data_IF_545795043894
#
_entry.id   IF_545795043894
#
_cell.length_a   1.000
_cell.length_b   1.000
_cell.length_c   1.000
_cell.angle_alpha   90.00
_cell.angle_beta   90.00
_cell.angle_gamma   90.00
#
_symmetry.space_group_name_H-M   'P 1'
#
loop_
_entity.id
_entity.type
_entity.pdbx_description
1 polymer ?
#
# COMPACT_ATOMS: atom_id res chain seq x y z
N UNK A 1 -1.48 10.57 -25.10
CA UNK A 1 -1.66 9.75 -23.48
C UNK A 1 -2.02 11.07 -22.83
N UNK A 2 -1.26 12.32 -22.35
CA UNK A 2 -1.55 13.14 -21.63
C UNK A 2 -2.49 14.05 -22.16
N UNK A 3 -1.89 14.56 -23.42
CA UNK A 3 -2.62 15.47 -24.55
C UNK A 3 -4.16 14.94 -24.47
N UNK A 4 -4.10 13.20 -24.88
CA UNK A 4 -5.78 13.08 -25.00
C UNK A 4 -6.81 13.27 -23.80
N UNK A 5 -6.06 13.19 -22.83
CA UNK A 5 -6.76 12.68 -21.66
C UNK A 5 -7.34 14.48 -20.59
N UNK A 6 -6.77 15.61 -21.35
CA UNK A 6 -7.01 16.50 -20.89
C UNK A 6 -8.07 16.93 -22.06
N UNK A 7 -7.91 16.36 -23.34
CA UNK A 7 -8.92 16.73 -24.22
C UNK A 7 -10.31 15.78 -23.77
N UNK A 8 -10.21 15.11 -23.19
CA UNK A 8 -11.50 14.20 -22.30
C UNK A 8 -12.11 14.55 -21.67
N UNK A 9 -11.01 15.48 -20.66
CA UNK A 9 -11.92 16.17 -19.76
C UNK A 9 -12.41 17.11 -19.93
N UNK A 10 -12.15 17.98 -20.96
CA UNK A 10 -12.67 19.33 -21.49
C UNK A 10 -13.81 18.86 -21.96
N UNK A 11 -14.07 18.36 -23.13
CA UNK A 11 -15.35 17.19 -23.44
C UNK A 11 -16.23 16.92 -22.59
N UNK A 12 -16.02 16.97 -21.26
CA UNK A 12 -16.59 16.48 -20.42
C UNK A 12 -16.98 17.57 -19.01
N UNK A 13 -16.49 18.89 -20.19
CA UNK A 13 -16.58 20.28 -19.14
C UNK A 13 -15.34 20.31 -18.26
N UNK A 14 -14.63 19.74 -18.10
CA UNK A 14 -13.95 20.30 -16.81
C UNK A 14 -12.75 21.08 -17.30
N UNK A 15 -12.46 22.12 -16.45
CA UNK A 15 -11.21 23.11 -16.81
C UNK A 15 -10.40 22.13 -16.57
N UNK A 16 -9.27 21.50 -17.03
CA UNK A 16 -8.01 20.86 -16.20
C UNK A 16 -7.07 21.63 -16.63
N UNK A 17 -5.60 21.60 -15.69
CA UNK A 17 -4.11 21.34 -16.20
C UNK A 17 -3.41 20.31 -16.09
N UNK A 18 -2.45 20.09 -17.05
CA UNK A 18 -1.89 18.70 -17.05
C UNK A 18 -0.32 19.18 -16.02
N UNK A 19 -0.04 18.28 -15.38
CA UNK A 19 1.25 18.34 -14.71
C UNK A 19 1.99 16.79 -15.09
N UNK A 20 3.47 16.25 -15.70
CA UNK A 20 3.53 15.16 -15.83
C UNK A 20 4.47 14.76 -14.51
N UNK A 21 4.46 13.71 -13.39
CA UNK A 21 5.20 13.98 -12.61
C UNK A 21 6.54 12.99 -13.11
N UNK A 22 6.96 12.81 -13.78
CA UNK A 22 8.42 13.08 -14.70
C UNK A 22 8.99 14.41 -14.46
N UNK A 23 8.53 15.45 -14.39
CA UNK A 23 9.18 16.98 -14.85
C UNK A 23 8.81 17.29 -13.64
N UNK A 24 9.88 18.52 -13.29
CA UNK A 24 9.56 19.58 -12.17
C UNK A 24 8.05 19.86 -11.93
N UNK A 25 7.46 21.12 -11.50
CA UNK A 25 6.60 21.77 -11.11
C UNK A 25 5.45 21.23 -10.61
N UNK A 26 4.95 19.84 -9.88
CA UNK A 26 4.64 18.98 -9.34
C UNK A 26 3.44 19.61 -7.72
N UNK A 27 4.74 20.26 -7.32
CA UNK A 27 4.46 21.05 -5.91
C UNK A 27 3.93 22.30 -6.35
N UNK A 28 4.06 22.96 -7.46
CA UNK A 28 3.83 23.99 -7.93
C UNK A 28 2.23 24.08 -8.75
N UNK A 29 2.02 23.08 -9.14
CA UNK A 29 0.93 22.51 -9.64
C UNK A 29 -0.47 22.30 -8.73
N UNK A 30 0.19 21.59 -7.74
CA UNK A 30 -0.43 21.19 -6.35
C UNK A 30 -1.07 22.46 -5.32
N UNK A 31 -0.39 23.50 -5.83
CA UNK A 31 -0.79 25.01 -4.72
C UNK A 31 -1.37 25.82 -5.66
N UNK A 32 -1.93 25.56 -7.39
CA UNK A 32 -2.85 26.34 -7.69
C UNK A 32 -4.31 26.03 -6.97
N UNK A 33 -5.33 26.80 -7.52
CA UNK A 33 -6.93 26.88 -7.16
C UNK A 33 -7.01 25.77 -7.94
N UNK A 34 -7.22 24.69 -7.28
CA UNK A 34 -7.71 23.50 -8.01
C UNK A 34 -8.46 23.07 -6.79
N UNK A 35 -9.81 22.01 -7.48
CA UNK A 35 -10.99 21.51 -6.98
C UNK A 35 -10.86 19.66 -6.48
N UNK A 36 -9.54 19.28 -7.61
CA UNK A 36 -9.85 17.53 -7.69
C UNK A 36 -8.09 17.53 -8.32
N UNK A 37 -7.80 16.57 -7.64
CA UNK A 37 -5.75 16.35 -8.14
C UNK A 37 -6.47 14.76 -8.94
N UNK A 38 -6.51 14.21 -10.08
CA UNK A 38 -6.77 13.24 -10.64
C UNK A 38 -5.60 12.39 -11.02
N UNK A 39 -4.91 11.49 -10.31
CA UNK A 39 -3.62 10.87 -10.97
C UNK A 39 -3.53 9.92 -11.98
N UNK A 40 -3.52 10.45 -12.58
CA UNK A 40 -2.78 8.98 -14.39
C UNK A 40 -1.68 8.27 -14.30
N UNK A 41 -2.09 7.18 -13.83
CA UNK A 41 -0.73 6.37 -12.96
C UNK A 41 -0.92 4.90 -12.65
N UNK A 42 0.60 4.10 -11.83
CA UNK A 42 0.14 3.44 -11.16
C UNK A 42 0.27 3.89 -9.29
N UNK A 43 0.44 2.49 -9.15
CA UNK A 43 0.41 2.49 -7.71
C UNK A 43 1.78 3.65 -7.21
N UNK A 44 3.06 3.50 -7.66
CA UNK A 44 4.15 4.50 -7.28
C UNK A 44 3.82 6.03 -7.62
N UNK A 45 3.29 6.28 -8.53
CA UNK A 45 2.48 7.50 -9.02
C UNK A 45 2.03 7.84 -8.05
N UNK A 46 0.43 7.43 -7.57
CA UNK A 46 -0.49 7.94 -6.54
C UNK A 46 0.11 8.12 -5.36
N UNK A 47 1.00 7.06 -4.77
CA UNK A 47 1.60 7.16 -3.52
C UNK A 47 2.75 8.68 -3.75
N UNK A 48 3.20 9.03 -4.59
CA UNK A 48 3.93 10.20 -5.18
C UNK A 48 3.62 11.48 -4.67
N UNK A 49 2.17 11.76 -5.12
CA UNK A 49 0.97 12.33 -5.40
C UNK A 49 0.61 12.77 -3.77
N UNK A 50 0.07 11.48 -3.35
CA UNK A 50 -0.68 11.33 -2.17
C UNK A 50 0.51 11.86 -0.99
N UNK A 51 1.45 11.57 -0.84
CA UNK A 51 2.90 11.65 -0.08
C UNK A 51 2.49 13.51 -0.13
N UNK A 52 3.02 13.91 -1.51
CA UNK A 52 2.96 15.94 -1.61
C UNK A 52 1.81 16.47 -0.54
N UNK A 53 0.24 15.45 -1.38
CA UNK A 53 -1.13 16.07 -0.48
C UNK A 53 -0.98 16.10 1.04
N UNK A 54 -0.84 15.21 1.72
CA UNK A 54 -0.61 14.50 3.19
C UNK A 54 0.42 16.08 3.75
N UNK A 55 1.93 16.24 3.05
CA UNK A 55 3.19 16.46 3.48
C UNK A 55 2.26 18.23 3.43
N UNK A 56 1.56 19.06 2.46
CA UNK A 56 1.18 19.98 2.42
C UNK A 56 -0.29 20.12 3.45
N UNK A 57 -0.87 19.56 4.26
CA UNK A 57 -1.42 19.16 4.62
C UNK A 57 -2.95 19.74 3.49
N UNK A 58 -2.79 19.47 2.18
CA UNK A 58 -4.23 20.21 1.27
C UNK A 58 -4.89 19.18 1.75
N UNK A 59 -6.25 20.17 1.42
CA UNK A 59 -7.81 19.87 2.04
C UNK A 59 -8.12 19.80 0.73
N UNK A 60 -7.62 19.32 -0.62
CA UNK A 60 -7.96 18.92 -2.14
C UNK A 60 -7.90 17.49 -2.54
N UNK A 61 -9.23 16.87 -2.94
CA UNK A 61 -9.17 15.35 -2.66
C UNK A 61 -8.43 14.80 -4.17
N UNK A 62 -8.13 13.77 -4.01
CA UNK A 62 -7.99 12.62 -4.54
C UNK A 62 -8.10 11.90 -5.82
N UNK A 63 -8.36 11.93 -6.82
CA UNK A 63 -9.16 10.39 -7.53
C UNK A 63 -8.30 10.15 -8.61
N UNK A 64 -8.34 8.59 -8.48
CA UNK A 64 -7.32 8.17 -9.66
C UNK A 64 -7.86 7.26 -10.62
N UNK A 65 -6.97 7.75 -11.80
CA UNK A 65 -7.23 6.74 -12.95
C UNK A 65 -5.86 5.56 -13.27
N UNK A 66 -6.39 4.48 -12.94
CA UNK A 66 -5.66 3.27 -12.70
C UNK A 66 -4.78 2.87 -14.27
N UNK A 67 -3.66 3.28 -14.37
CA UNK A 67 -3.04 2.96 -15.83
C UNK A 67 -1.91 2.10 -15.57
N UNK A 68 -1.32 1.55 -13.96
CA UNK A 68 -0.25 1.14 -14.10
C UNK A 68 -0.72 -0.72 -14.23
N UNK A 69 0.05 -1.73 -13.52
CA UNK A 69 0.05 -3.14 -13.54
C UNK A 69 -0.93 -3.62 -12.30
N UNK A 70 -0.38 -3.28 -11.70
CA UNK A 70 -0.78 -3.81 -9.51
C UNK A 70 -2.22 -2.63 -9.82
N UNK A 71 -1.97 -1.73 -9.45
CA UNK A 71 -3.48 -0.38 -9.15
C UNK A 71 -3.61 -0.97 -7.65
N UNK A 72 -3.10 -1.39 -7.10
CA UNK A 72 -3.48 -1.79 -6.06
C UNK A 72 -4.23 -1.06 -5.07
N UNK A 73 -3.12 0.40 -4.41
CA UNK A 73 -4.39 1.36 -4.07
C UNK A 73 -5.68 1.76 -4.84
N UNK A 74 -5.68 1.60 -6.33
CA UNK A 74 -6.86 1.70 -7.01
C UNK A 74 -8.12 1.02 -6.84
N UNK A 75 -7.63 -0.41 -6.79
CA UNK A 75 -8.03 -1.63 -6.95
C UNK A 75 -9.01 -1.40 -5.03
N UNK A 76 -8.35 -1.25 -3.85
CA UNK A 76 -8.50 -1.57 -2.96
C UNK A 76 -10.12 -0.74 -2.42
N UNK A 77 -9.75 0.56 -3.07
CA UNK A 77 -10.59 1.54 -2.91
C UNK A 77 -11.81 1.45 -4.04
N UNK A 78 -12.23 0.79 -4.85
CA UNK A 78 -13.02 0.34 -5.48
C UNK A 78 -12.67 1.22 -6.81
N UNK A 79 -12.04 1.82 -7.52
CA UNK A 79 -11.88 1.92 -8.56
C UNK A 79 -11.81 1.66 -9.77
N UNK A 80 -12.87 0.92 -10.49
CA UNK A 80 -12.76 -0.12 -11.18
C UNK A 80 -13.62 0.39 -12.63
N UNK A 81 -13.97 1.60 -12.85
CA UNK A 81 -13.82 2.08 -14.15
C UNK A 81 -13.55 2.25 -14.97
N UNK A 82 -13.75 1.98 -16.41
CA UNK A 82 -12.65 2.92 -17.24
C UNK A 82 -12.50 3.86 -17.49
N UNK A 83 -11.95 4.28 -18.41
CA UNK A 83 -10.73 5.78 -18.60
C UNK A 83 -11.88 6.63 -18.67
N UNK A 84 -12.76 6.35 -19.57
CA UNK A 84 -14.01 7.02 -20.26
C UNK A 84 -15.12 7.49 -19.14
N UNK A 85 -15.85 6.45 -18.79
CA UNK A 85 -16.22 6.59 -17.59
C UNK A 85 -16.15 6.89 -16.01
N UNK A 86 -14.11 6.99 -16.14
CA UNK A 86 -14.31 8.00 -14.76
C UNK A 86 -14.51 9.41 -15.03
N UNK A 87 -14.14 9.69 -15.81
CA UNK A 87 -14.24 11.33 -16.79
C UNK A 87 -15.31 11.88 -16.87
N UNK A 88 -16.26 10.61 -17.32
CA UNK A 88 -17.91 11.29 -17.88
C UNK A 88 -18.64 11.64 -16.09
N UNK A 89 -18.54 10.18 -15.71
CA UNK A 89 -18.40 10.70 -14.13
C UNK A 89 -17.86 11.16 -13.07
N UNK A 90 -17.22 11.93 -13.29
CA UNK A 90 -16.24 12.25 -12.42
C UNK A 90 -16.99 13.32 -11.15
N UNK A 91 -17.67 14.41 -12.03
CA UNK A 91 -18.53 15.38 -11.52
C UNK A 91 -19.61 14.70 -10.34
N UNK A 92 -19.96 13.11 -10.04
CA UNK A 92 -20.83 12.63 -9.64
C UNK A 92 -20.34 11.97 -8.39
N UNK A 93 -18.76 11.91 -8.09
CA UNK A 93 -17.96 11.43 -6.90
C UNK A 93 -18.30 11.89 -6.07
N UNK A 94 -18.08 11.67 -4.87
CA UNK A 94 -17.70 11.50 -3.32
C UNK A 94 -16.77 12.16 -2.85
N UNK A 95 -16.51 12.78 -1.23
CA UNK A 95 -15.37 12.86 -1.17
C UNK A 95 -15.24 12.39 0.28
N UNK A 96 -14.48 10.93 0.04
CA UNK A 96 -14.38 10.08 1.31
C UNK A 96 -12.91 11.11 1.95
N UNK A 97 -13.09 10.65 4.04
CA UNK A 97 -11.45 10.85 4.55
C UNK A 97 -11.09 9.57 4.31
N UNK A 98 -9.93 9.69 4.33
CA UNK A 98 -8.54 8.61 4.12
C UNK A 98 -7.43 8.55 5.54
N UNK A 99 -7.03 7.83 5.86
CA UNK A 99 -6.38 7.85 7.19
C UNK A 99 -5.17 7.02 6.56
N UNK A 100 -3.49 8.07 7.03
CA UNK A 100 -2.66 7.94 6.69
C UNK A 100 -1.52 7.51 6.88
N UNK A 101 -0.96 6.01 7.23
CA UNK A 101 0.16 5.91 8.04
C UNK A 101 1.74 6.26 7.84
N UNK A 102 1.90 7.24 9.05
CA UNK A 102 3.08 7.77 9.32
C UNK A 102 4.26 7.03 10.28
N UNK A 103 5.23 6.47 9.84
CA UNK A 103 6.39 5.50 10.45
C UNK A 103 7.74 6.81 10.38
N UNK A 104 7.84 6.29 11.44
CA UNK A 104 8.96 7.40 12.53
C UNK A 104 10.43 5.89 12.23
N UNK A 105 10.92 6.71 12.18
CA UNK A 105 12.42 5.71 12.44
C UNK A 105 13.56 5.96 12.25
N UNK A 106 14.87 5.61 12.13
CA UNK A 106 16.58 6.03 11.85
C UNK A 106 16.60 6.75 10.10
N UNK A 107 15.42 6.30 9.17
CA UNK A 107 15.11 6.86 8.20
C UNK A 107 14.40 8.67 8.09
N UNK A 108 14.17 9.18 9.44
CA UNK A 108 13.20 10.01 9.33
C UNK A 108 11.84 9.65 9.41
N UNK A 109 11.17 10.75 8.61
CA UNK A 109 9.47 10.54 8.54
C UNK A 109 9.54 9.64 7.23
N UNK A 110 8.41 8.60 7.02
CA UNK A 110 7.59 8.61 5.78
C UNK A 110 6.32 8.16 6.11
N UNK A 111 5.44 8.19 4.88
CA UNK A 111 3.71 8.11 4.72
C UNK A 111 4.33 6.99 4.16
N UNK A 112 2.61 6.12 4.20
CA UNK A 112 2.44 5.01 3.84
C UNK A 112 1.08 4.89 3.21
N UNK A 113 0.33 4.26 2.72
CA UNK A 113 -1.53 4.01 1.93
C UNK A 113 -1.82 2.94 2.69
N UNK A 114 -1.32 1.96 2.28
CA UNK A 114 -2.05 0.51 2.15
C UNK A 114 -1.20 -0.43 3.41
N UNK A 115 -0.15 -0.35 3.77
CA UNK A 115 0.35 -0.97 5.11
C UNK A 115 1.92 -1.22 5.01
N UNK A 116 2.11 -1.52 6.31
CA UNK A 116 4.02 -1.85 6.40
C UNK A 116 3.82 -2.81 6.99
N UNK A 117 5.09 -3.87 6.97
CA UNK A 117 5.58 -4.78 7.40
C UNK A 117 6.19 -5.59 7.42
N UNK A 118 6.69 -6.97 8.06
CA UNK A 118 8.04 -7.31 8.08
C UNK A 118 7.76 -8.98 7.65
N UNK A 119 9.11 -9.48 7.92
CA UNK A 119 9.11 -10.75 7.81
C UNK A 119 9.19 -11.47 5.84
N UNK A 120 8.26 -12.30 5.74
CA UNK A 120 8.33 -13.37 4.69
C UNK A 120 7.89 -12.29 3.74
N UNK A 121 7.21 -11.72 3.58
CA UNK A 121 6.81 -10.25 2.50
C UNK A 121 8.07 -9.74 2.43
N UNK A 122 8.39 -8.57 3.60
CA UNK A 122 9.63 -7.72 3.29
C UNK A 122 11.07 -8.24 2.49
N UNK A 123 11.17 -9.63 2.62
CA UNK A 123 12.48 -10.55 2.27
C UNK A 123 12.06 -10.75 0.53
N UNK A 124 10.65 -11.25 0.34
CA UNK A 124 10.24 -11.31 -0.74
C UNK A 124 10.69 -10.26 -1.56
N UNK A 125 10.24 -9.03 -1.14
CA UNK A 125 10.18 -7.82 -2.10
C UNK A 125 11.56 -7.61 -2.38
N UNK A 126 12.25 -7.53 -0.96
CA UNK A 126 13.75 -7.29 -1.17
C UNK A 126 14.73 -8.50 -2.04
N UNK A 127 13.84 -9.55 -2.22
CA UNK A 127 15.02 -10.26 -3.09
C UNK A 127 14.95 -10.18 -4.73
N UNK A 128 16.26 -10.48 -5.51
CA UNK A 128 16.60 -10.22 -6.82
C UNK A 128 15.51 -10.75 -7.40
N UNK A 129 14.83 -9.50 -8.68
CA UNK A 129 14.13 -10.31 -9.64
C UNK A 129 15.02 -11.16 -10.69
N UNK A 130 15.24 -12.22 -10.50
CA UNK A 130 15.94 -12.91 -11.62
C UNK A 130 15.17 -13.00 -12.90
N UNK A 131 13.97 -12.34 -12.88
CA UNK A 131 13.65 -12.56 -14.45
C UNK A 131 12.99 -12.00 -15.12
N UNK A 132 13.11 -10.18 -15.07
CA UNK A 132 12.55 -9.05 -15.92
C UNK A 132 12.40 -9.66 -17.51
N UNK A 133 12.86 -10.73 -17.69
CA UNK A 133 12.44 -11.00 -19.47
C UNK A 133 11.71 -11.96 -19.38
N UNK A 134 11.61 -12.63 -18.64
CA UNK A 134 9.73 -13.56 -18.56
C UNK A 134 8.77 -13.10 -17.96
N UNK A 135 9.06 -12.21 -17.41
CA UNK A 135 7.61 -11.10 -17.25
C UNK A 135 6.74 -10.92 -18.48
N UNK A 136 7.44 -10.72 -19.35
CA UNK A 136 7.12 -10.30 -20.65
C UNK A 136 5.63 -10.87 -21.26
N UNK A 137 5.51 -12.36 -21.27
CA UNK A 137 5.26 -12.97 -21.79
C UNK A 137 3.86 -13.87 -21.25
N UNK A 138 3.20 -13.47 -19.71
CA UNK A 138 2.39 -13.80 -18.56
C UNK A 138 1.39 -12.74 -18.87
N UNK A 139 0.22 -12.87 -18.35
CA UNK A 139 -0.85 -12.55 -18.29
C UNK A 139 -0.48 -12.32 -16.80
N UNK A 140 -1.40 -10.65 -16.70
CA UNK A 140 -1.19 -10.08 -15.42
C UNK A 140 -1.76 -11.23 -13.93
N UNK A 141 -2.40 -12.41 -14.58
CA UNK A 141 -3.02 -12.42 -13.55
C UNK A 141 -2.43 -13.97 -13.30
N UNK A 142 -1.04 -14.76 -14.10
CA UNK A 142 -0.13 -15.30 -13.97
C UNK A 142 1.28 -14.95 -13.01
N UNK A 143 1.39 -13.91 -13.77
CA UNK A 143 2.05 -13.16 -12.98
C UNK A 143 1.93 -12.91 -11.37
N UNK A 144 0.60 -12.86 -11.05
CA UNK A 144 0.16 -12.81 -9.58
C UNK A 144 -0.03 -14.36 -9.13
N UNK A 145 -0.14 -15.22 -10.09
CA UNK A 145 0.22 -16.50 -8.89
C UNK A 145 0.99 -17.17 -8.81
N UNK A 146 2.12 -16.92 -9.97
CA UNK A 146 3.55 -16.92 -9.77
C UNK A 146 4.29 -16.32 -8.17
N UNK A 147 3.76 -14.77 -8.15
CA UNK A 147 4.02 -14.32 -6.96
C UNK A 147 3.50 -15.26 -5.57
N UNK A 148 2.85 -15.55 -5.31
CA UNK A 148 1.97 -15.97 -4.53
C UNK A 148 2.60 -17.65 -4.22
N UNK A 149 2.63 -17.93 -5.71
CA UNK A 149 3.58 -19.22 -5.38
C UNK A 149 5.17 -19.43 -4.43
N UNK A 150 5.76 -18.18 -4.97
CA UNK A 150 6.85 -17.81 -4.43
C UNK A 150 7.13 -17.93 -2.89
N UNK A 151 6.30 -16.93 -2.67
CA UNK A 151 5.89 -16.64 -0.63
C UNK A 151 5.41 -17.98 -0.16
N UNK A 152 4.79 -18.47 -0.91
CA UNK A 152 4.60 -20.52 -0.63
C UNK A 152 5.80 -20.85 -0.83
N UNK A 153 6.52 -20.70 -1.11
CA UNK A 153 7.57 -21.76 -1.66
C UNK A 153 8.85 -21.24 -0.67
N UNK A 154 8.54 -20.03 -0.29
CA UNK A 154 9.40 -19.49 0.99
C UNK A 154 8.73 -19.89 2.21
N UNK A 155 7.89 -19.66 2.19
CA UNK A 155 7.53 -20.04 3.83
C UNK A 155 7.43 -21.60 3.92
N UNK A 156 7.74 -22.43 3.30
CA UNK A 156 8.13 -24.02 4.00
C UNK A 156 9.44 -24.12 4.76
N UNK A 157 10.10 -23.18 4.15
CA UNK A 157 11.78 -23.27 4.79
C UNK A 157 12.39 -22.03 5.63
N UNK A 158 10.73 -20.74 6.14
CA UNK A 158 11.13 -19.64 6.41
C UNK A 158 11.06 -19.18 8.12
N UNK A 159 11.96 -18.87 8.45
CA UNK A 159 12.27 -18.96 10.03
C UNK A 159 11.51 -17.88 10.18
N UNK A 160 10.78 -18.20 11.47
CA UNK A 160 10.33 -16.74 12.37
C UNK A 160 11.20 -16.01 12.99
N UNK A 161 11.33 -14.83 12.97
CA UNK A 161 11.83 -13.74 13.60
C UNK A 161 11.51 -12.92 14.56
N UNK A 162 12.16 -12.86 16.22
CA UNK A 162 12.48 -12.25 16.98
C UNK A 162 11.61 -11.12 16.90
N UNK A 163 10.98 -10.16 17.66
CA UNK A 163 10.83 -8.60 17.57
C UNK A 163 9.56 -8.39 18.32
N UNK A 164 10.80 -7.35 18.74
CA UNK A 164 10.46 -6.50 20.04
C UNK A 164 9.38 -5.10 19.65
N UNK A 165 7.83 -5.38 20.21
CA UNK A 165 7.24 -4.89 19.73
C UNK A 165 5.80 -4.21 20.93
N UNK A 166 4.77 -3.52 20.71
CA UNK A 166 3.38 -2.96 21.42
C UNK A 166 2.60 -2.18 20.47
N UNK A 167 1.35 -2.60 20.42
CA UNK A 167 0.44 -1.75 20.36
C UNK A 167 -0.72 -1.15 21.07
N UNK A 168 -0.89 0.21 21.15
CA UNK A 168 -1.30 0.88 22.16
C UNK A 168 -0.89 0.81 23.09
N UNK A 169 0.58 0.51 23.67
CA UNK A 169 1.33 -0.25 25.11
C UNK A 169 1.02 -1.49 25.36
N UNK A 170 0.10 -2.64 24.39
CA UNK A 170 -0.01 -3.43 25.27
C UNK A 170 0.77 -4.28 24.27
N UNK A 171 1.65 -5.54 25.06
CA UNK A 171 3.11 -6.08 24.31
C UNK A 171 2.30 -6.88 23.37
N UNK A 172 3.17 -6.96 22.66
CA UNK A 172 2.87 -8.04 21.28
C UNK A 172 4.26 -8.26 21.22
N UNK A 173 5.15 -8.76 21.33
CA UNK A 173 6.15 -9.41 20.73
C UNK A 173 6.37 -10.77 21.18
N UNK A 174 7.25 -11.05 20.34
CA UNK A 174 7.95 -12.63 20.18
C UNK A 174 8.10 -12.78 18.37
N UNK A 175 7.99 -13.97 18.40
CA UNK A 175 8.60 -14.77 16.56
C UNK A 175 7.82 -14.93 15.75
N UNK A 176 7.29 -14.05 14.56
CA UNK A 176 6.92 -14.11 13.80
C UNK A 176 7.12 -14.50 12.35
N UNK A 177 6.32 -15.35 11.79
CA UNK A 177 6.71 -15.13 10.25
C UNK A 177 6.54 -14.34 9.01
N UNK A 178 5.69 -13.46 9.54
CA UNK A 178 5.21 -12.00 9.16
C UNK A 178 4.46 -11.31 10.04
N UNK A 179 4.24 -9.99 10.16
CA UNK A 179 3.47 -9.23 10.91
C UNK A 179 3.54 -8.46 9.75
N UNK A 180 1.86 -7.34 9.89
CA UNK A 180 1.61 -6.35 9.12
C UNK A 180 1.10 -5.39 9.88
N UNK A 181 0.99 -4.91 9.57
CA UNK A 181 -0.01 -3.06 9.87
C UNK A 181 -0.82 -2.52 8.97
N UNK A 182 -1.85 -3.04 8.73
CA UNK A 182 -2.99 -2.96 7.37
C UNK A 182 -3.74 -1.53 7.85
N UNK A 183 -4.05 -0.81 6.90
CA UNK A 183 -4.50 0.05 6.63
C UNK A 183 -5.88 -0.08 4.96
N UNK A 184 -5.22 -1.09 3.93
CA UNK A 184 -5.80 -1.29 3.18
C UNK A 184 -6.21 -2.85 3.21
N UNK A 185 -7.48 -3.74 2.60
CA UNK A 185 -7.54 -4.91 3.22
C UNK A 185 -6.75 -5.98 2.67
N UNK A 186 -5.66 -5.61 1.64
CA UNK A 186 -5.33 -6.92 1.35
C UNK A 186 -3.66 -6.32 0.52
N UNK A 187 -2.48 -6.94 1.10
CA UNK A 187 -0.86 -6.43 0.28
C UNK A 187 -0.87 -7.22 -0.98
N UNK A 188 -0.89 -6.32 -2.14
CA UNK A 188 -1.19 -6.25 -3.28
C UNK A 188 -2.36 -6.67 -3.69
N UNK A 189 -2.75 -7.06 -4.95
CA UNK A 189 -3.82 -7.37 -5.57
C UNK A 189 -4.54 -8.25 -5.40
N UNK A 190 -4.22 -9.52 -4.68
CA UNK A 190 -5.02 -10.49 -4.01
C UNK A 190 -5.14 -11.37 -2.93
N UNK A 191 -3.68 -11.14 -1.89
CA UNK A 191 -4.11 -10.97 -0.87
C UNK A 191 -4.46 -10.27 0.46
N UNK A 192 -5.64 -10.47 0.81
CA UNK A 192 -6.52 -10.46 1.54
C UNK A 192 -6.62 -10.81 3.09
N UNK A 193 -5.32 -9.85 4.02
CA UNK A 193 -5.01 -10.21 5.05
C UNK A 193 -5.92 -9.72 5.99
N UNK A 194 -6.39 -8.74 6.07
CA UNK A 194 -7.48 -7.84 6.92
C UNK A 194 -8.59 -7.21 6.28
N UNK A 195 -9.56 -8.47 6.28
CA UNK A 195 -10.55 -8.30 4.97
C UNK A 195 -11.98 -7.50 5.63
N UNK A 196 -11.59 -6.79 7.00
CA UNK A 196 -12.36 -6.06 7.71
C UNK A 196 -12.24 -4.28 7.75
N UNK A 197 -10.59 -4.80 7.22
CA UNK A 197 -9.73 -2.70 7.19
C UNK A 197 -10.21 -1.71 6.58
N UNK A 198 -10.89 -0.88 7.44
CA UNK A 198 -11.13 0.43 6.81
C UNK A 198 -10.19 1.50 6.67
N UNK A 199 -10.16 2.50 5.86
CA UNK A 199 -9.39 3.70 5.58
C UNK A 199 -9.69 5.12 6.01
N UNK A 200 -10.86 5.15 7.27
CA UNK A 200 -11.44 5.95 7.59
C UNK A 200 -11.66 6.09 8.92
N UNK A 201 -11.19 5.06 9.36
CA UNK A 201 -11.78 4.42 11.01
C UNK A 201 -10.66 5.09 12.27
N UNK A 202 -9.72 5.05 11.73
CA UNK A 202 -8.87 6.52 12.85
C UNK A 202 -7.88 4.65 13.63
N UNK A 203 -7.80 3.89 12.65
CA UNK A 203 -7.38 2.28 13.41
C UNK A 203 -6.51 1.39 11.84
N UNK A 204 -5.50 1.55 12.41
CA UNK A 204 -4.80 0.18 11.63
C UNK A 204 -5.19 -1.19 11.59
N UNK A 205 -5.17 -2.29 11.30
CA UNK A 205 -5.75 -3.55 11.81
C UNK A 205 -4.05 -4.76 11.50
N UNK A 206 -3.51 -4.85 12.79
CA UNK A 206 -2.46 -5.64 12.84
C UNK A 206 -3.14 -7.27 12.92
N UNK A 207 -2.01 -7.59 11.96
CA UNK A 207 -1.95 -9.12 11.66
C UNK A 207 -0.90 -9.58 11.62
N UNK A 208 -0.61 -11.47 12.82
CA UNK A 208 0.62 -11.35 12.54
C UNK A 208 0.51 -13.20 12.92
N UNK A 209 1.25 -13.69 11.98
CA UNK A 209 1.59 -15.07 11.48
C UNK A 209 3.00 -15.84 12.36
N UNK A 210 2.60 -16.67 13.23
CA UNK A 210 3.42 -17.11 14.25
C UNK A 210 4.02 -18.42 14.16
N UNK A 211 4.98 -19.08 14.82
CA UNK A 211 5.83 -20.36 13.95
C UNK A 211 4.21 -21.61 14.13
N UNK A 212 3.23 -21.50 14.94
CA UNK A 212 2.08 -22.52 14.75
C UNK A 212 1.03 -21.62 13.72
N UNK A 213 0.83 -21.17 13.22
CA UNK A 213 0.60 -20.34 12.08
C UNK A 213 0.50 -20.96 10.57
N UNK A 214 2.07 -21.57 10.41
CA UNK A 214 2.50 -21.77 9.25
C UNK A 214 1.94 -22.92 8.62
N UNK A 215 1.08 -23.72 9.08
CA UNK A 215 0.33 -24.58 8.51
C UNK A 215 -1.34 -23.52 7.61
N UNK A 216 -2.13 -22.86 8.32
CA UNK A 216 -2.60 -22.04 7.92
C UNK A 216 -1.98 -21.26 6.87
N UNK A 217 -0.90 -20.51 7.11
CA UNK A 217 -0.57 -18.90 6.25
C UNK A 217 -0.31 -20.01 4.59
N UNK A 218 0.25 -21.55 4.48
CA UNK A 218 0.89 -22.17 3.60
C UNK A 218 -0.72 -22.43 2.71
N UNK A 219 -1.75 -23.50 3.47
CA UNK A 219 -2.80 -23.81 3.26
C UNK A 219 -3.41 -22.16 2.37
N UNK A 220 -3.51 -21.32 2.93
CA UNK A 220 -3.95 -20.02 2.05
C UNK A 220 -3.52 -19.59 1.39
N UNK A 221 -1.95 -19.36 0.84
CA UNK A 221 -1.15 -19.22 -0.04
C UNK A 221 -1.66 -20.07 -1.21
N UNK A 222 -1.59 -21.55 -0.98
CA UNK A 222 -1.79 -22.78 -2.08
C UNK A 222 -3.54 -22.33 -2.10
N UNK A 223 -4.85 -21.66 -1.97
CA UNK A 223 -5.95 -21.68 -2.04
C UNK A 223 -5.70 -19.76 -2.56
N UNK A 224 -5.18 -19.12 -2.62
CA UNK A 224 -4.73 -17.47 -3.27
C UNK A 224 -3.86 -18.35 -4.92
N UNK A 225 -2.90 -18.75 -4.86
CA UNK A 225 -2.58 -19.52 -6.13
C UNK A 225 -3.44 -20.35 -6.67
N UNK A 226 -4.23 -20.81 -6.68
CA UNK A 226 -5.48 -21.66 -7.22
C UNK A 226 -6.39 -20.84 -7.35
N UNK A 227 -6.43 -19.34 -7.25
CA UNK A 227 -7.48 -18.50 -7.49
C UNK A 227 -8.85 -18.35 -6.78
N UNK A 228 -8.94 -19.29 -5.50
CA UNK A 228 -9.33 -19.32 -4.38
C UNK A 228 -9.67 -18.25 -3.93
N UNK A 229 -11.18 -17.44 -3.38
CA UNK A 229 -11.18 -17.06 -2.24
C UNK A 229 -11.32 -17.57 -0.77
N UNK A 230 -10.39 -17.15 -0.11
CA UNK A 230 -9.97 -17.99 1.18
C UNK A 230 -10.06 -16.87 2.29
N UNK A 231 -10.76 -16.93 3.12
CA UNK A 231 -10.48 -16.01 4.57
C UNK A 231 -9.11 -16.45 5.20
N UNK A 232 -8.30 -15.53 5.79
CA UNK A 232 -6.95 -15.90 6.24
C UNK A 232 -7.53 -16.20 8.03
N UNK A 233 -7.67 -16.93 8.63
CA UNK A 233 -8.45 -17.39 9.64
C UNK A 233 -7.41 -16.96 10.85
N UNK A 234 -6.67 -15.83 10.77
CA UNK A 234 -5.59 -14.92 12.25
C UNK A 234 -6.44 -14.25 12.81
N UNK A 235 -5.94 -14.33 13.92
CA UNK A 235 -6.66 -12.69 14.71
C UNK A 235 -6.18 -11.35 14.12
N UNK A 236 -6.64 -10.28 14.17
CA UNK A 236 -6.68 -8.97 14.07
C UNK A 236 -6.93 -8.30 15.10
N UNK A 237 -5.57 -7.36 15.00
CA UNK A 237 -5.97 -6.53 16.34
C UNK A 237 -6.43 -4.81 15.94
N UNK A 238 -6.49 -4.32 16.08
CA UNK A 238 -7.10 -2.87 16.02
C UNK A 238 -5.97 -2.07 16.71
N UNK A 239 -5.54 -1.18 16.46
CA UNK A 239 -4.25 -0.18 16.68
C UNK A 239 -4.33 0.94 16.15
N UNK A 240 -3.61 2.28 17.09
CA UNK A 240 -3.52 3.73 17.09
C UNK A 240 -2.25 4.26 16.66
N UNK A 241 -1.12 3.30 17.54
CA UNK A 241 0.48 3.66 17.52
C UNK A 241 0.77 2.27 17.49
N UNK A 242 1.30 2.05 16.81
CA UNK A 242 2.54 1.06 17.19
C UNK A 242 4.23 0.80 17.16
N UNK A 243 4.94 0.66 18.23
CA UNK A 243 6.26 0.77 18.46
C UNK A 243 7.08 -0.40 18.29
N UNK A 244 7.97 -0.44 18.00
CA UNK A 244 8.70 -2.05 17.52
C UNK A 244 10.51 -1.17 17.79
N UNK A 245 10.79 -2.13 18.05
CA UNK A 245 12.76 -2.11 18.10
C UNK A 245 13.28 -2.80 16.61
N UNK A 246 13.36 -2.31 15.99
CA UNK A 246 14.45 -2.60 15.02
C UNK A 246 15.47 -3.65 15.31
N UNK A 247 14.92 -5.11 14.83
CA UNK A 247 15.86 -6.25 14.93
C UNK A 247 16.75 -6.14 13.55
N UNK A 248 17.08 -4.88 12.67
CA UNK A 248 17.92 -4.88 11.74
C UNK A 248 16.99 -6.18 10.23
N UNK A 249 15.77 -6.11 10.59
CA UNK A 249 15.68 -7.02 9.31
C UNK A 249 14.97 -6.48 8.38
N UNK A 250 14.41 -6.63 7.04
CA UNK A 250 14.11 -6.19 5.93
C UNK A 250 12.29 -5.35 6.56
N UNK A 251 11.97 -4.14 6.73
CA UNK A 251 10.74 -3.96 6.86
C UNK A 251 10.10 -3.93 4.99
N UNK A 252 9.01 -3.53 4.67
CA UNK A 252 8.01 -3.01 3.71
C UNK A 252 6.94 -1.71 4.31
N UNK A 253 6.70 -0.15 3.48
CA UNK A 253 5.98 0.29 3.84
C UNK A 253 5.39 0.41 2.29
N UNK A 254 4.02 0.16 2.11
CA UNK A 254 3.47 -0.46 0.75
C UNK A 254 4.30 -1.40 -0.11
N UNK A 255 4.49 -0.98 -1.17
CA UNK A 255 5.04 -2.13 -2.03
C UNK A 255 6.56 -1.69 -2.25
N UNK A 256 7.49 -0.76 -1.43
CA UNK A 256 8.65 -0.72 -1.01
C UNK A 256 9.33 -1.26 0.03
N UNK A 257 10.31 -2.18 0.17
CA UNK A 257 11.35 -2.70 0.73
C UNK A 257 12.09 -1.91 1.49
N UNK A 258 11.98 -2.12 2.72
CA UNK A 258 13.49 -0.89 2.93
C UNK A 258 14.34 -2.14 4.10
N UNK A 259 15.82 -1.41 3.98
CA UNK A 259 16.34 -2.61 4.58
C UNK A 259 18.36 -1.62 5.12
N UNK A 260 19.03 -2.76 5.96
CA UNK A 260 20.05 -1.87 6.64
C UNK A 260 21.24 -1.33 5.76
N UNK A 261 21.41 -1.79 4.12
CA UNK A 261 22.19 -1.21 3.16
C UNK A 261 22.27 0.30 3.22
N UNK A 262 20.63 0.76 3.29
CA UNK A 262 20.84 2.38 3.36
C UNK A 262 21.41 2.90 4.68
N UNK A 263 21.61 2.53 5.88
CA UNK A 263 22.45 3.10 6.93
C UNK A 263 23.06 2.10 8.17
N UNK A 264 24.33 2.57 7.76
CA UNK A 264 25.78 1.47 8.44
C UNK A 264 25.54 1.61 10.11
N UNK A 265 25.11 2.65 10.62
CA UNK A 265 24.66 2.81 11.89
C UNK A 265 23.98 3.77 12.36
N UNK A 266 22.54 3.38 12.72
CA UNK A 266 21.69 4.27 12.97
C UNK A 266 21.70 4.95 14.77
N UNK A 267 21.33 6.05 14.63
CA UNK A 267 21.46 6.41 16.34
C UNK A 267 19.72 5.86 16.72
N UNK A 268 19.07 4.97 16.32
CA UNK A 268 17.96 4.91 17.20
C UNK A 268 17.61 3.41 16.67
N UNK A 269 17.38 2.20 17.40
CA UNK A 269 16.16 1.54 16.40
C UNK A 269 15.00 1.39 16.73
N UNK A 270 14.51 2.55 17.42
CA UNK A 270 12.78 2.73 17.72
C UNK A 270 12.31 3.07 16.63
N UNK A 271 11.39 2.03 16.32
CA UNK A 271 10.46 2.78 15.07
C UNK A 271 9.07 3.27 15.82
N UNK A 272 8.26 3.69 15.52
CA UNK A 272 6.79 4.26 15.65
C UNK A 272 6.36 4.29 14.02
N UNK A 273 4.78 3.73 14.26
CA UNK A 273 3.85 3.72 13.16
C UNK A 273 2.91 3.89 13.86
N UNK A 274 2.33 5.59 13.33
CA UNK A 274 0.81 5.96 14.03
C UNK A 274 -0.08 6.13 12.74
N UNK A 275 -1.46 6.17 12.75
CA UNK A 275 -2.09 6.57 12.25
C UNK A 275 -2.80 7.75 12.36
N UNK A 276 -2.64 8.57 10.97
CA UNK A 276 -2.57 10.09 10.65
C UNK A 276 -4.19 9.85 10.12
N UNK A 277 -5.01 10.33 10.94
CA UNK A 277 -6.79 10.14 10.97
C UNK A 277 -6.88 11.02 9.97
N UNK A 278 -8.21 11.09 8.80
CA UNK A 278 -8.76 12.21 7.69
C UNK A 278 -7.55 12.95 7.14
N UNK A 279 -6.00 12.40 6.73
CA UNK A 279 -4.90 13.21 6.19
C UNK A 279 -4.84 13.32 5.22
N UNK A 280 -5.41 12.00 4.49
CA UNK A 280 -6.06 12.99 2.68
C UNK A 280 -7.14 12.32 2.82
N UNK A 281 -7.55 13.19 1.37
CA UNK A 281 -8.88 12.62 1.01
C UNK A 281 -9.28 12.49 -0.38
N UNK A 282 -10.23 11.05 -0.33
CA UNK A 282 -10.17 10.80 -1.91
C UNK A 282 -11.86 11.51 -2.35
N UNK A 283 -11.37 11.40 -3.77
CA UNK A 283 -12.91 11.41 -4.48
C UNK A 283 -13.34 10.38 -5.50
N UNK A 284 -13.96 10.02 -4.97
CA UNK A 284 -14.30 8.07 -5.03
C UNK A 284 -16.00 7.97 -5.88
N UNK A 285 -15.66 7.41 -6.82
CA UNK A 285 -16.72 7.16 -8.16
C UNK A 285 -17.51 6.12 -7.28
N UNK A 286 -18.90 5.56 -7.28
CA UNK A 286 -19.52 4.67 -6.99
C UNK A 286 -19.78 4.12 -8.87
#
# INVERSE_FOLDING_TARGET
QGEDLIKALKRAGHKAIYQSSKRKGITKALKKKINLVLVAGGDGTVSEIACRLVSMKSKVPLSVLPLGTANNFARSLGFCLSHDELIERLRAGECESFDVGLARGPWGERYFFEGAGAGLFADYLQAPKDNAKREKTRSKAEEMRHHIRELHRRLQNYRAREWEMALDGEDVSGSYLLWHAMNLRSVGPVLTLAPDAKTDDGAFDFVGAREEDRKVLLDYFEARAAGKKRKLPLSMRRFRRMRLRWNQSPLHFDDEAWSVKKEKRPRSRDIEIVVKGSALRIWRLE
#
